data_IF_565888843821
#
_entry.id   IF_565888843821
#
_cell.length_a   1.000
_cell.length_b   1.000
_cell.length_c   1.000
_cell.angle_alpha   90.00
_cell.angle_beta   90.00
_cell.angle_gamma   90.00
#
_symmetry.space_group_name_H-M   'P 1'
#
loop_
_entity.id
_entity.type
_entity.pdbx_description
1 polymer ?
#
# COMPACT_ATOMS: atom_id res chain seq x y z
N UNK A 1 14.15 38.47 27.10
CA UNK A 1 14.03 37.17 26.77
C UNK A 1 13.17 35.81 27.62
N UNK A 2 12.41 36.35 27.88
CA UNK A 2 11.26 35.37 28.92
C UNK A 2 9.96 34.98 27.46
N UNK A 3 9.62 36.25 26.95
CA UNK A 3 8.79 35.78 25.52
C UNK A 3 9.35 35.23 24.80
N UNK A 4 10.68 35.09 24.01
CA UNK A 4 11.34 34.68 23.15
C UNK A 4 11.46 33.15 23.85
N UNK A 5 12.06 32.43 24.70
CA UNK A 5 11.75 31.73 25.28
C UNK A 5 10.31 30.40 25.38
N UNK A 6 9.05 31.27 25.98
CA UNK A 6 7.98 31.14 25.85
C UNK A 6 7.71 30.40 24.68
N UNK A 7 7.69 31.18 23.75
CA UNK A 7 7.53 31.17 21.84
C UNK A 7 7.98 29.68 21.28
N UNK A 8 9.44 29.51 21.76
CA UNK A 8 10.00 28.23 21.08
C UNK A 8 9.66 26.94 21.91
N UNK A 9 8.82 26.97 23.02
CA UNK A 9 8.15 25.95 23.45
C UNK A 9 7.25 26.08 22.93
N UNK A 10 6.83 26.60 23.03
CA UNK A 10 5.38 26.46 22.12
C UNK A 10 5.00 25.79 20.67
N UNK A 11 5.97 26.30 19.68
CA UNK A 11 6.70 25.86 18.68
C UNK A 11 7.29 24.51 18.72
N UNK A 12 7.54 23.64 19.65
CA UNK A 12 8.22 22.63 19.77
C UNK A 12 7.27 21.62 20.51
N UNK A 13 6.06 21.93 21.01
CA UNK A 13 5.25 21.04 21.67
C UNK A 13 4.33 21.27 20.80
N UNK A 14 3.80 22.47 19.65
CA UNK A 14 2.87 22.17 18.51
C UNK A 14 3.30 20.95 17.50
N UNK A 15 4.00 20.80 17.38
CA UNK A 15 5.06 20.07 16.33
C UNK A 15 5.15 18.01 17.08
N UNK A 16 5.31 18.37 17.82
CA UNK A 16 5.71 17.40 18.63
C UNK A 16 3.93 16.26 18.79
N UNK A 17 2.97 17.58 18.82
CA UNK A 17 1.38 16.80 19.20
C UNK A 17 0.88 16.79 17.55
N UNK A 18 0.95 17.13 16.87
CA UNK A 18 1.03 16.83 14.91
C UNK A 18 1.84 15.63 14.82
N UNK A 19 2.99 15.60 15.57
CA UNK A 19 3.70 14.04 14.92
C UNK A 19 2.97 13.03 15.79
N UNK A 20 2.39 13.14 16.91
CA UNK A 20 1.63 11.99 17.37
C UNK A 20 0.81 11.50 17.45
N UNK A 21 -0.52 12.85 16.58
CA UNK A 21 -1.40 12.45 16.18
C UNK A 21 -1.35 11.54 14.64
N UNK A 22 -0.42 12.12 13.67
CA UNK A 22 -0.41 11.18 12.99
C UNK A 22 -0.01 9.73 12.59
N UNK A 23 0.92 9.81 13.75
CA UNK A 23 1.26 8.24 14.40
C UNK A 23 -0.01 7.00 14.98
N UNK A 24 -1.17 7.71 15.65
CA UNK A 24 -2.08 7.14 16.54
C UNK A 24 -2.78 6.68 15.05
N UNK A 25 -3.28 7.58 14.36
CA UNK A 25 -4.15 7.24 13.14
C UNK A 25 -3.73 5.74 12.23
N UNK A 26 -2.32 5.52 11.83
CA UNK A 26 -1.96 4.37 10.99
C UNK A 26 -2.46 3.30 11.70
N UNK A 27 -1.87 3.48 13.21
CA UNK A 27 -2.01 2.28 14.20
C UNK A 27 -3.40 1.60 14.50
N UNK A 28 -4.32 2.87 14.82
CA UNK A 28 -5.91 2.64 15.02
C UNK A 28 -6.78 1.79 13.90
N UNK A 29 -6.43 2.05 12.24
CA UNK A 29 -6.68 1.54 11.27
C UNK A 29 -6.34 0.49 10.96
N UNK A 30 -4.95 0.19 11.40
CA UNK A 30 -4.78 -1.23 11.64
C UNK A 30 -5.14 -2.37 12.54
N UNK A 31 -5.89 -1.41 13.32
CA UNK A 31 -6.27 -2.46 14.43
C UNK A 31 -7.93 -2.61 14.18
N UNK A 32 -8.69 -1.52 13.97
CA UNK A 32 -9.66 -1.53 12.94
C UNK A 32 -9.99 -2.96 11.92
N UNK A 33 -8.65 -2.75 10.91
CA UNK A 33 -8.92 -3.85 10.13
C UNK A 33 -8.32 -5.60 10.51
N UNK A 34 -8.16 -5.69 11.95
CA UNK A 34 -7.69 -6.90 12.75
C UNK A 34 -8.87 -7.11 13.45
N UNK A 35 -9.84 -5.92 13.98
CA UNK A 35 -11.48 -6.21 14.05
C UNK A 35 -12.20 -7.04 13.27
N UNK A 36 -11.85 -6.20 12.29
CA UNK A 36 -13.02 -6.41 11.27
C UNK A 36 -12.65 -8.25 10.75
N UNK A 37 -11.46 -8.81 10.35
CA UNK A 37 -11.02 -9.82 10.24
C UNK A 37 -11.57 -10.78 11.34
N UNK A 38 -11.16 -10.52 12.21
CA UNK A 38 -11.92 -11.67 13.54
C UNK A 38 -13.39 -11.98 12.94
N UNK A 39 -14.22 -11.01 13.14
CA UNK A 39 -15.50 -10.81 12.92
C UNK A 39 -15.97 -11.59 11.21
N UNK A 40 -14.77 -11.02 10.70
CA UNK A 40 -15.37 -12.53 9.28
C UNK A 40 -14.46 -13.60 9.37
N UNK A 41 -13.59 -13.81 10.24
CA UNK A 41 -13.24 -15.43 10.41
C UNK A 41 -14.26 -16.10 11.53
N UNK A 42 -15.27 -15.39 12.42
CA UNK A 42 -16.24 -16.13 13.44
C UNK A 42 -17.39 -17.09 12.38
N UNK A 43 -17.98 -15.32 11.60
CA UNK A 43 -18.66 -15.50 10.60
C UNK A 43 -18.64 -16.98 9.99
N UNK A 44 -17.15 -17.25 9.03
CA UNK A 44 -16.79 -18.56 8.36
C UNK A 44 -16.94 -19.38 9.01
N UNK A 45 -16.66 -19.48 10.37
CA UNK A 45 -16.48 -20.66 11.15
C UNK A 45 -18.21 -21.34 11.82
N UNK A 46 -18.51 -20.26 11.79
CA UNK A 46 -20.20 -20.36 12.35
C UNK A 46 -21.29 -21.32 11.22
N UNK A 47 -20.43 -21.03 9.52
CA UNK A 47 -20.49 -21.64 8.30
C UNK A 47 -20.26 -22.58 8.33
N UNK A 48 -19.18 -23.12 8.53
CA UNK A 48 -18.30 -24.54 8.41
C UNK A 48 -19.10 -25.54 9.43
N UNK A 49 -19.51 -25.18 10.99
CA UNK A 49 -19.69 -25.78 11.85
C UNK A 49 -21.55 -26.29 11.40
N UNK A 50 -21.89 -25.61 10.53
CA UNK A 50 -23.48 -25.85 10.63
C UNK A 50 -23.53 -27.09 9.24
N UNK A 51 -22.68 -26.73 8.67
CA UNK A 51 -22.35 -28.03 7.02
C UNK A 51 -22.03 -29.16 7.78
N UNK A 52 -22.21 -29.93 9.16
CA UNK A 52 -21.34 -30.88 9.80
C UNK A 52 -22.67 -31.72 10.36
N UNK A 53 -23.59 -30.91 10.67
CA UNK A 53 -24.77 -31.48 11.15
C UNK A 53 -25.85 -32.55 10.17
N UNK A 54 -25.45 -32.36 9.16
CA UNK A 54 -26.37 -32.94 7.80
C UNK A 54 -26.07 -34.24 6.97
N UNK A 55 -26.27 -34.87 7.42
CA UNK A 55 -26.72 -36.41 6.65
C UNK A 55 -25.55 -37.76 7.21
N UNK A 56 -26.40 -38.30 8.17
CA UNK A 56 -25.64 -39.90 8.18
C UNK A 56 -27.44 -40.65 8.27
N UNK A 57 -27.59 -41.46 7.33
CA UNK A 57 -28.03 -42.85 7.19
C UNK A 57 -29.07 -42.83 6.01
N UNK A 58 -28.36 -43.88 4.71
CA UNK A 58 -28.84 -44.40 4.01
C UNK A 58 -27.79 -45.35 2.91
N UNK A 59 -27.83 -46.56 3.41
CA UNK A 59 -27.31 -47.46 2.33
C UNK A 59 -27.87 -47.58 0.68
N UNK A 60 -27.40 -47.42 -0.49
CA UNK A 60 -28.30 -47.48 -1.69
C UNK A 60 -27.17 -47.49 -2.29
N UNK A 61 -26.62 -48.93 -3.45
CA UNK A 61 -25.98 -49.63 -4.52
C UNK A 61 -26.72 -49.05 -5.99
N UNK A 62 -25.64 -48.88 -6.52
CA UNK A 62 -25.76 -49.27 -8.27
C UNK A 62 -25.74 -47.77 -9.09
N UNK A 63 -24.71 -47.92 -9.91
CA UNK A 63 -24.61 -47.84 -10.93
C UNK A 63 -25.50 -46.71 -12.09
N UNK A 64 -24.94 -45.81 -12.66
CA UNK A 64 -25.84 -45.78 -14.32
C UNK A 64 -24.38 -44.17 -14.90
N UNK A 65 -24.33 -45.03 -16.07
CA UNK A 65 -23.45 -43.72 -17.22
C UNK A 65 -24.52 -42.83 -17.81
N UNK A 66 -24.29 -41.21 -17.71
CA UNK A 66 -25.21 -40.62 -18.48
C UNK A 66 -24.88 -39.26 -18.96
N UNK A 67 -24.31 -39.02 -20.31
CA UNK A 67 -23.70 -37.89 -20.77
C UNK A 67 -24.79 -36.92 -20.95
N UNK A 68 -24.54 -35.51 -20.82
CA UNK A 68 -26.21 -34.61 -20.68
C UNK A 68 -25.31 -33.21 -20.97
N UNK A 69 -25.12 -32.75 -21.61
CA UNK A 69 -25.33 -31.45 -22.19
C UNK A 69 -25.82 -30.70 -21.69
N UNK A 70 -25.63 -29.43 -21.14
CA UNK A 70 -26.15 -28.26 -20.53
C UNK A 70 -25.59 -27.03 -20.11
N UNK A 71 -25.50 -25.99 -20.53
CA UNK A 71 -25.13 -25.08 -20.41
C UNK A 71 -26.57 -24.17 -19.90
N UNK A 72 -26.47 -23.42 -18.58
CA UNK A 72 -26.25 -21.85 -18.98
C UNK A 72 -25.84 -20.65 -18.24
N UNK A 73 -25.70 -19.90 -18.62
CA UNK A 73 -25.65 -18.42 -18.20
C UNK A 73 -24.79 -17.87 -16.49
N UNK A 74 -23.80 -16.64 -17.24
CA UNK A 74 -23.51 -16.23 -16.17
C UNK A 74 -24.34 -15.82 -14.91
N UNK A 75 -23.14 -15.49 -13.90
CA UNK A 75 -24.42 -14.75 -12.56
C UNK A 75 -23.01 -14.50 -11.27
N UNK A 76 -22.40 -13.13 -11.62
CA UNK A 76 -22.04 -12.24 -10.93
C UNK A 76 -22.31 -12.76 -9.74
N UNK A 77 -21.25 -13.41 -8.46
CA UNK A 77 -21.31 -12.28 -7.54
C UNK A 77 -20.29 -12.45 -6.76
N UNK A 78 -19.45 -11.23 -5.98
CA UNK A 78 -18.18 -10.74 -5.42
C UNK A 78 -18.37 -12.17 -4.03
N UNK A 79 -17.19 -12.26 -4.41
CA UNK A 79 -16.61 -13.20 -3.12
C UNK A 79 -16.13 -12.24 -2.12
N UNK A 80 -16.59 -12.35 -0.83
CA UNK A 80 -16.02 -12.55 0.60
C UNK A 80 -14.60 -12.34 0.90
N UNK A 81 -14.07 -11.90 1.10
CA UNK A 81 -12.22 -12.42 1.20
C UNK A 81 -12.33 -12.12 3.27
N UNK A 82 -12.08 -13.84 3.61
CA UNK A 82 -11.87 -14.17 4.92
C UNK A 82 -10.85 -14.96 5.24
N UNK A 83 -9.51 -14.63 5.97
CA UNK A 83 -8.77 -15.64 6.76
C UNK A 83 -7.65 -14.59 7.63
N UNK A 84 -7.53 -14.25 8.54
CA UNK A 84 -6.57 -15.32 9.53
C UNK A 84 -4.75 -14.80 9.34
N UNK A 85 -4.25 -14.60 10.56
CA UNK A 85 -3.25 -14.28 10.62
C UNK A 85 -1.87 -15.33 10.25
N UNK A 86 -1.88 -16.06 8.76
CA UNK A 86 -1.55 -16.40 8.31
C UNK A 86 -0.36 -15.46 7.34
N UNK A 87 0.93 -16.01 6.63
CA UNK A 87 1.54 -14.42 5.79
C UNK A 87 0.52 -14.16 5.11
N UNK A 88 0.98 -12.65 5.17
CA UNK A 88 -0.62 -11.60 4.10
C UNK A 88 -0.81 -12.51 2.36
N UNK A 89 -1.78 -13.14 2.37
CA UNK A 89 -1.63 -13.57 0.79
C UNK A 89 -0.92 -12.74 0.26
N UNK A 90 0.00 -13.31 -0.98
CA UNK A 90 0.85 -12.14 -1.88
C UNK A 90 0.31 -11.09 -2.42
N UNK A 91 -1.03 -11.77 -2.87
CA UNK A 91 -1.73 -10.48 -3.32
C UNK A 91 -2.10 -9.53 -3.10
N UNK A 92 -2.28 -8.86 -1.36
CA UNK A 92 -2.55 -7.80 -1.09
C UNK A 92 -1.32 -7.05 -0.64
N UNK A 93 0.24 -7.73 -0.54
CA UNK A 93 0.91 -6.63 -0.15
C UNK A 93 1.88 -6.38 -2.30
N UNK A 94 1.13 -7.23 -3.13
CA UNK A 94 1.93 -6.66 -4.53
C UNK A 94 1.14 -6.33 -5.07
N UNK A 95 0.28 -5.76 -5.08
CA UNK A 95 -1.09 -5.46 -5.70
C UNK A 95 -1.64 -6.57 -6.46
N UNK A 96 -1.63 -7.18 -7.00
CA UNK A 96 -2.11 -9.04 -7.00
C UNK A 96 -0.77 -9.04 -8.28
N UNK A 97 0.07 -8.95 -8.23
CA UNK A 97 1.35 -9.35 -8.86
C UNK A 97 1.39 -10.37 -9.01
N UNK A 98 1.21 -11.55 -7.70
CA UNK A 98 1.83 -12.76 -7.25
C UNK A 98 0.14 -12.99 -8.48
N UNK A 99 -0.57 -12.96 -8.13
CA UNK A 99 -2.12 -13.43 -8.16
C UNK A 99 -2.78 -13.48 -10.37
N UNK A 100 -2.14 -12.07 -10.88
CA UNK A 100 -2.28 -12.16 -11.95
C UNK A 100 -1.38 -11.04 -12.89
N UNK A 101 -0.47 -10.99 -12.87
CA UNK A 101 0.85 -10.71 -13.24
C UNK A 101 0.37 -9.76 -14.65
N UNK A 102 -0.46 -10.93 -15.53
CA UNK A 102 -0.40 -9.83 -16.50
C UNK A 102 -1.31 -9.08 -16.69
N UNK A 103 -2.48 -8.99 -15.59
CA UNK A 103 -3.59 -8.11 -15.27
C UNK A 103 -3.00 -6.35 -14.57
N UNK A 104 -1.16 -6.80 -14.00
CA UNK A 104 -0.64 -5.56 -13.52
C UNK A 104 0.04 -5.12 -14.26
N UNK A 105 0.79 -6.05 -15.09
CA UNK A 105 1.85 -5.57 -15.79
C UNK A 105 1.68 -4.13 -16.86
N UNK A 106 2.24 -3.52 -17.02
CA UNK A 106 2.13 -2.19 -17.89
C UNK A 106 0.85 -1.22 -17.24
N UNK A 107 0.18 -2.05 -16.03
CA UNK A 107 -0.44 -0.90 -15.62
C UNK A 107 -0.42 0.22 -14.65
N UNK A 108 -1.12 1.25 -14.65
CA UNK A 108 -0.64 2.74 -14.28
C UNK A 108 -1.09 2.75 -13.04
N UNK A 109 -0.31 3.43 -12.03
CA UNK A 109 -0.84 3.99 -11.09
C UNK A 109 -0.15 5.44 -10.69
N UNK A 110 -0.91 6.23 -10.52
CA UNK A 110 -0.85 7.67 -9.95
C UNK A 110 -0.65 7.59 -8.32
N UNK A 111 0.61 8.26 -8.15
CA UNK A 111 0.90 8.31 -6.31
C UNK A 111 -0.25 9.57 -5.66
N UNK A 112 -0.31 8.99 -4.53
CA UNK A 112 -1.24 9.95 -3.54
C UNK A 112 -0.95 11.43 -3.94
N UNK A 113 -2.26 12.06 -4.24
CA UNK A 113 -2.21 13.61 -4.22
C UNK A 113 -3.46 14.16 -3.49
N UNK A 114 -2.89 14.02 -2.39
CA UNK A 114 -4.07 14.87 -1.45
C UNK A 114 -3.50 16.47 -1.74
N UNK A 115 -4.82 16.68 -1.98
CA UNK A 115 -5.74 17.76 -2.47
C UNK A 115 -6.07 18.62 -0.80
N UNK A 116 -4.86 18.39 0.03
CA UNK A 116 -5.53 19.00 1.51
C UNK A 116 -5.56 20.75 0.84
N UNK A 117 -6.95 21.47 0.92
CA UNK A 117 -7.33 22.45 1.14
C UNK A 117 -6.90 22.79 2.77
N UNK A 118 -6.06 23.39 2.85
CA UNK A 118 -6.02 24.14 4.18
C UNK A 118 -6.56 25.26 4.27
N UNK A 119 -7.81 25.38 4.59
CA UNK A 119 -8.69 26.16 5.32
C UNK A 119 -8.00 26.65 5.98
N UNK A 120 -7.05 27.70 6.12
CA UNK A 120 -7.03 28.32 7.21
C UNK A 120 -8.64 29.35 7.80
N UNK A 121 -9.49 28.47 8.28
CA UNK A 121 -10.77 29.33 8.69
C UNK A 121 -10.02 29.92 10.27
N UNK A 122 -10.13 30.90 10.07
CA UNK A 122 -9.63 32.56 11.32
C UNK A 122 -10.51 32.24 12.39
N UNK A 123 -11.08 31.42 12.43
CA UNK A 123 -12.57 31.09 13.53
C UNK A 123 -12.69 30.18 14.49
N UNK A 124 -11.46 29.13 14.28
CA UNK A 124 -11.37 28.29 14.92
C UNK A 124 -10.55 28.33 16.15
N UNK A 125 -11.25 29.08 17.27
CA UNK A 125 -10.52 29.33 18.41
C UNK A 125 -11.95 29.14 19.81
N UNK A 126 -12.53 28.12 19.46
CA UNK A 126 -13.51 27.42 20.80
C UNK A 126 -13.07 26.57 21.06
N UNK A 127 -12.70 26.19 22.43
CA UNK A 127 -11.92 24.95 23.26
C UNK A 127 -13.13 23.83 22.78
N UNK A 128 -14.01 23.42 22.51
CA UNK A 128 -15.16 22.73 22.57
C UNK A 128 -15.43 20.94 21.94
N UNK A 129 -15.08 21.38 20.48
CA UNK A 129 -15.15 20.65 19.48
C UNK A 129 -13.89 19.90 19.17
N UNK A 130 -13.61 18.72 19.53
CA UNK A 130 -12.16 17.82 19.65
C UNK A 130 -12.18 16.89 19.01
N UNK A 131 -13.89 16.37 18.23
CA UNK A 131 -14.07 15.47 17.24
C UNK A 131 -14.15 15.53 15.63
N UNK A 132 -12.98 15.18 14.66
CA UNK A 132 -13.42 15.33 12.89
C UNK A 132 -13.29 16.23 12.46
N UNK A 133 -12.24 15.44 12.18
CA UNK A 133 -11.74 16.47 10.71
C UNK A 133 -12.37 15.87 9.61
N UNK A 134 -13.10 16.44 9.13
CA UNK A 134 -14.02 16.15 7.99
C UNK A 134 -13.11 16.35 6.54
N UNK A 135 -12.66 15.61 5.93
CA UNK A 135 -12.32 16.10 4.46
C UNK A 135 -13.56 16.63 3.69
N UNK A 136 -13.42 17.68 3.03
CA UNK A 136 -14.68 17.87 1.91
C UNK A 136 -13.68 18.42 0.45
N UNK A 137 -14.43 17.31 -0.53
CA UNK A 137 -13.02 17.51 -1.78
C UNK A 137 -13.53 18.50 -2.43
N UNK A 138 -14.53 19.27 -2.51
CA UNK A 138 -14.92 20.33 -3.64
C UNK A 138 -14.65 21.33 -4.00
N UNK A 139 -14.19 22.35 -3.34
CA UNK A 139 -13.40 23.82 -3.81
C UNK A 139 -11.59 23.71 -4.49
N UNK A 140 -11.83 24.18 -5.54
CA UNK A 140 -10.34 23.93 -5.96
C UNK A 140 -9.60 25.08 -5.76
N UNK A 141 -8.47 25.20 -4.87
CA UNK A 141 -6.94 25.78 -5.10
C UNK A 141 -6.26 24.86 -4.35
N UNK A 142 -5.74 24.04 -4.90
CA UNK A 142 -4.73 22.45 -4.05
C UNK A 142 -3.42 22.29 -4.28
N UNK A 143 -2.66 22.33 -2.67
CA UNK A 143 -1.34 21.89 -2.96
C UNK A 143 -1.33 20.78 -3.01
N UNK A 144 -0.60 19.83 -4.39
CA UNK A 144 -0.64 18.75 -5.08
C UNK A 144 0.53 18.44 -4.13
N UNK A 145 0.61 17.31 -3.24
CA UNK A 145 1.46 17.40 -1.93
C UNK A 145 2.75 16.35 -2.71
N UNK A 146 2.78 15.53 -3.59
CA UNK A 146 3.41 14.54 -4.35
C UNK A 146 3.91 14.90 -5.81
N UNK A 147 3.03 15.58 -6.52
CA UNK A 147 2.84 15.92 -7.75
C UNK A 147 2.11 15.52 -8.62
N UNK A 148 2.01 14.30 -8.56
CA UNK A 148 1.02 13.54 -8.88
C UNK A 148 1.29 12.47 -10.22
N UNK A 149 2.50 12.26 -9.09
CA UNK A 149 3.77 11.24 -10.46
C UNK A 149 2.93 10.00 -10.79
N UNK A 150 3.08 9.62 -12.03
CA UNK A 150 2.56 8.27 -12.56
C UNK A 150 3.37 6.81 -13.50
N UNK A 151 3.52 6.29 -11.97
CA UNK A 151 4.03 5.02 -12.43
C UNK A 151 3.63 3.86 -13.33
N UNK A 152 4.45 3.27 -14.11
CA UNK A 152 4.22 1.90 -14.91
C UNK A 152 4.55 0.89 -13.81
N UNK A 153 3.45 -0.03 -13.08
CA UNK A 153 4.06 -1.45 -12.63
C UNK A 153 4.85 -2.54 -13.09
N UNK A 154 5.47 -3.48 -13.04
CA UNK A 154 6.01 -4.85 -13.44
C UNK A 154 6.24 -5.70 -12.93
N UNK A 155 5.73 -6.23 -12.86
CA UNK A 155 5.49 -7.96 -12.14
C UNK A 155 7.05 -8.86 -12.22
N UNK A 156 7.34 -9.32 -11.19
CA UNK A 156 8.52 -10.34 -11.33
C UNK A 156 9.79 -9.41 -12.05
N UNK A 157 10.01 -8.06 -11.87
CA UNK A 157 11.10 -7.30 -12.99
C UNK A 157 11.89 -6.23 -11.49
N UNK A 158 13.10 -6.52 -11.96
CA UNK A 158 14.00 -5.52 -10.97
C UNK A 158 14.59 -4.10 -11.75
N UNK A 159 14.50 -2.95 -11.18
CA UNK A 159 15.37 -1.69 -12.13
C UNK A 159 17.03 -2.14 -11.97
N UNK A 160 16.99 -1.91 -12.77
CA UNK A 160 18.94 -1.43 -12.60
C UNK A 160 19.22 -0.28 -11.83
N UNK A 161 20.41 -0.54 -11.61
CA UNK A 161 21.07 1.16 -10.74
C UNK A 161 21.13 0.54 -9.29
N UNK A 162 22.18 1.45 -8.62
CA UNK A 162 21.95 1.64 -7.49
C UNK A 162 20.68 1.93 -6.40
N UNK A 163 20.33 1.72 -5.66
CA UNK A 163 18.98 2.61 -4.48
C UNK A 163 20.02 4.14 -4.04
N UNK A 164 18.63 4.67 -4.16
CA UNK A 164 19.39 6.23 -3.44
C UNK A 164 18.65 6.29 -2.11
N UNK A 165 17.89 5.52 -1.61
CA UNK A 165 17.08 4.80 -0.44
C UNK A 165 16.77 3.78 -0.22
N UNK A 166 16.91 2.75 0.92
CA UNK A 166 16.26 1.92 1.39
C UNK A 166 15.28 2.04 2.31
N UNK A 167 13.68 1.72 2.15
CA UNK A 167 12.78 1.64 3.31
C UNK A 167 12.09 0.09 3.22
N UNK A 168 11.20 0.72 4.76
CA UNK A 168 10.18 -0.22 4.72
C UNK A 168 8.92 0.44 4.31
N UNK A 169 8.35 -0.26 3.54
CA UNK A 169 6.63 -0.01 3.49
C UNK A 169 5.58 -1.28 3.49
N UNK A 170 4.59 -0.66 4.14
CA UNK A 170 3.35 -1.62 3.92
C UNK A 170 3.30 -2.44 2.89
N UNK A 171 3.00 -1.73 1.43
CA UNK A 171 2.78 -2.26 0.32
C UNK A 171 3.33 -1.60 -1.07
N UNK A 172 2.99 -2.01 -2.03
CA UNK A 172 3.61 -1.73 -3.32
C UNK A 172 3.42 -0.02 -3.94
N UNK A 173 2.17 -0.31 -2.78
CA UNK A 173 1.97 1.12 -3.65
C UNK A 173 2.34 2.43 -2.75
N UNK A 174 2.83 1.88 -1.40
CA UNK A 174 3.52 3.13 -0.28
C UNK A 174 4.85 2.82 -0.93
N UNK A 175 5.44 2.32 -1.72
CA UNK A 175 6.92 2.30 -2.40
C UNK A 175 6.80 3.20 -3.09
N UNK A 176 5.57 3.23 -4.50
CA UNK A 176 5.61 4.56 -5.05
C UNK A 176 4.67 6.06 -4.90
N UNK A 177 4.28 5.72 -3.87
CA UNK A 177 4.47 7.22 -2.83
C UNK A 177 5.69 7.42 -2.01
N UNK A 178 6.58 6.63 -1.89
CA UNK A 178 7.72 7.07 -0.82
C UNK A 178 8.35 7.10 -2.48
N UNK A 179 8.31 7.57 -3.26
CA UNK A 179 9.22 7.51 -4.50
C UNK A 179 8.82 9.07 -4.71
N UNK A 180 7.79 8.90 -4.94
CA UNK A 180 7.17 10.68 -5.30
C UNK A 180 7.61 11.52 -4.25
N UNK A 181 7.08 11.11 -2.34
CA UNK A 181 7.49 12.07 -1.87
C UNK A 181 9.34 12.41 -1.97
N UNK A 182 9.90 11.45 -2.04
CA UNK A 182 11.73 11.79 -2.62
C UNK A 182 12.01 12.64 -3.49
N UNK A 183 10.97 12.25 -4.70
CA UNK A 183 11.17 13.39 -5.72
C UNK A 183 10.95 14.46 -5.65
N UNK A 184 9.70 14.65 -4.76
CA UNK A 184 9.42 16.15 -4.65
C UNK A 184 9.98 16.88 -3.34
N UNK A 185 10.72 16.26 -2.48
CA UNK A 185 11.20 17.17 -1.15
C UNK A 185 12.94 17.09 -1.70
N UNK A 186 13.04 15.80 -1.91
CA UNK A 186 14.56 15.73 -1.58
C UNK A 186 15.63 16.86 -2.75
N UNK A 187 15.12 17.66 -3.77
CA UNK A 187 15.33 18.78 -4.35
C UNK A 187 15.70 19.82 -3.45
N UNK A 188 14.47 19.78 -2.73
CA UNK A 188 14.95 21.38 -2.37
C UNK A 188 15.67 21.23 -0.97
N UNK A 189 16.68 19.99 -0.44
CA UNK A 189 17.91 20.29 0.22
C UNK A 189 19.54 20.27 -0.47
N UNK A 190 18.62 19.23 -1.69
CA UNK A 190 19.93 18.72 -2.15
C UNK A 190 20.65 19.35 -4.13
N UNK A 191 19.23 20.34 -3.80
CA UNK A 191 19.43 20.68 -5.77
C UNK A 191 18.78 19.70 -6.27
N UNK A 192 18.37 19.86 -7.45
CA UNK A 192 17.59 19.06 -8.33
C UNK A 192 18.81 18.44 -9.10
N UNK A 193 19.34 17.03 -8.98
CA UNK A 193 19.99 15.99 -9.92
C UNK A 193 19.52 14.45 -9.66
N UNK A 194 20.15 14.11 -10.92
CA UNK A 194 19.72 12.64 -10.51
C UNK A 194 19.76 11.97 -9.59
N UNK A 195 20.49 12.28 -8.51
CA UNK A 195 19.94 11.29 -7.07
C UNK A 195 19.31 11.89 -6.15
N UNK A 196 18.61 12.96 -6.80
CA UNK A 196 17.53 13.37 -5.83
C UNK A 196 15.88 13.27 -6.88
N UNK A 197 15.92 12.36 -7.41
CA UNK A 197 14.66 12.09 -8.56
C UNK A 197 14.72 10.98 -8.07
N UNK A 198 13.61 10.18 -7.99
CA UNK A 198 13.43 8.71 -8.09
C UNK A 198 12.88 8.70 -9.14
N UNK A 199 12.69 7.53 -10.07
CA UNK A 199 12.63 7.75 -11.47
C UNK A 199 12.27 6.38 -11.26
N UNK A 200 12.58 5.58 -10.63
CA UNK A 200 11.74 3.60 -10.13
C UNK A 200 11.72 3.35 -9.14
N UNK A 201 11.15 2.23 -8.39
CA UNK A 201 11.33 1.34 -7.34
C UNK A 201 11.33 0.14 -7.74
N UNK A 202 11.85 -0.44 -6.83
CA UNK A 202 11.84 -1.92 -6.87
C UNK A 202 11.54 -2.30 -5.42
N UNK A 203 10.56 -3.53 -5.22
CA UNK A 203 9.55 -4.11 -4.13
C UNK A 203 9.66 -5.29 -3.78
N UNK A 204 9.81 -6.04 -2.81
CA UNK A 204 10.19 -7.03 -2.40
C UNK A 204 9.07 -7.57 -1.23
N UNK A 205 8.46 -8.03 -1.76
CA UNK A 205 7.28 -8.77 -0.98
C UNK A 205 7.60 -9.36 0.91
N UNK A 206 8.42 -10.34 0.04
CA UNK A 206 9.04 -11.23 0.81
C UNK A 206 9.55 -10.50 2.38
N UNK A 207 9.82 -8.98 1.81
CA UNK A 207 10.92 -8.54 2.71
C UNK A 207 10.23 -7.96 3.63
N UNK A 208 8.77 -7.72 3.69
CA UNK A 208 8.36 -6.62 4.15
C UNK A 208 8.31 -7.19 5.95
N UNK A 209 8.52 -7.81 5.87
CA UNK A 209 8.74 -9.02 7.68
C UNK A 209 10.41 -8.55 8.04
N UNK A 210 10.43 -8.12 9.50
CA UNK A 210 12.02 -7.31 9.39
C UNK A 210 12.80 -8.60 10.32
N UNK A 211 12.35 -9.70 10.20
CA UNK A 211 12.98 -10.93 10.23
C UNK A 211 13.64 -11.56 9.48
N UNK A 212 12.38 -11.74 7.94
CA UNK A 212 12.95 -12.33 6.90
C UNK A 212 13.93 -11.08 6.23
N UNK A 213 13.45 -9.91 6.55
CA UNK A 213 14.51 -8.95 5.33
C UNK A 213 16.14 -9.15 6.08
N UNK A 214 15.87 -9.02 7.41
CA UNK A 214 17.45 -9.10 8.22
C UNK A 214 17.92 -10.86 8.33
N UNK A 215 17.28 -11.79 7.84
CA UNK A 215 17.59 -13.29 7.44
C UNK A 215 18.70 -13.27 5.64
N UNK A 216 17.65 -12.40 5.29
CA UNK A 216 18.09 -11.76 4.23
C UNK A 216 19.48 -10.91 3.60
N UNK A 217 19.30 -10.23 4.53
CA UNK A 217 20.86 -9.38 5.04
C UNK A 217 20.51 -7.95 4.07
N UNK A 218 19.01 -7.78 4.22
CA UNK A 218 18.12 -6.17 3.21
C UNK A 218 18.41 -5.73 4.07
N UNK A 219 18.36 -4.30 4.05
CA UNK A 219 17.81 -3.00 4.73
C UNK A 219 16.69 -2.53 4.58
N UNK A 220 15.72 -2.91 3.78
CA UNK A 220 14.33 -2.97 3.69
C UNK A 220 13.76 -3.62 2.39
N UNK A 221 12.06 -3.40 2.14
CA UNK A 221 11.27 -4.35 1.27
C UNK A 221 11.44 -3.11 -0.27
N UNK A 222 11.86 -2.10 -0.09
CA UNK A 222 11.50 -1.00 -0.77
C UNK A 222 12.67 -0.16 -1.11
N UNK A 223 13.20 0.26 -2.57
CA UNK A 223 14.53 0.53 -2.90
C UNK A 223 14.11 1.65 -4.22
N UNK A 224 14.56 3.13 -3.65
CA UNK A 224 13.60 4.15 -4.82
C UNK A 224 15.45 4.23 -5.35
N UNK A 225 15.19 4.71 -6.62
CA UNK A 225 16.15 4.38 -7.79
C UNK A 225 16.25 5.36 -9.05
N UNK A 226 17.54 5.94 -8.77
CA UNK A 226 17.53 7.34 -9.60
C UNK A 226 17.31 7.07 -11.26
N UNK A 227 17.08 8.09 -11.71
CA UNK A 227 16.57 8.14 -13.48
C UNK A 227 17.93 8.07 -14.31
N UNK A 228 18.30 7.92 -15.68
CA UNK A 228 16.94 7.60 -16.16
C UNK A 228 16.65 6.09 -16.06
N UNK A 229 15.10 5.44 -15.98
CA UNK A 229 14.94 4.04 -16.25
C UNK A 229 13.65 4.04 -17.04
N UNK A 230 13.98 2.91 -17.95
CA UNK A 230 13.17 2.60 -18.77
C UNK A 230 12.37 1.02 -19.07
N UNK A 231 11.53 0.71 -19.34
CA UNK A 231 11.20 -0.69 -19.35
C UNK A 231 12.04 -2.23 -19.61
N UNK A 232 12.59 -1.16 -21.04
CA UNK A 232 13.88 -2.27 -21.52
C UNK A 232 15.28 -2.54 -21.38
N UNK A 233 15.09 -1.87 -19.92
CA UNK A 233 16.61 -2.13 -18.84
C UNK A 233 16.11 -2.96 -17.74
N UNK A 234 14.64 -3.14 -17.60
CA UNK A 234 14.31 -4.27 -16.52
C UNK A 234 14.96 -5.41 -16.55
N UNK A 235 15.01 -6.08 -15.34
CA UNK A 235 15.95 -7.42 -15.21
C UNK A 235 14.73 -8.35 -14.46
N UNK A 236 14.99 -9.79 -14.43
CA UNK A 236 14.32 -10.55 -13.77
C UNK A 236 15.63 -10.52 -12.53
N UNK A 237 14.89 -10.92 -11.31
CA UNK A 237 15.70 -10.59 -10.34
C UNK A 237 16.25 -11.73 -9.89
N UNK A 238 17.51 -12.06 -9.78
CA UNK A 238 18.34 -12.86 -9.23
C UNK A 238 17.81 -13.22 -8.01
N UNK A 239 17.82 -12.64 -7.17
CA UNK A 239 17.27 -12.90 -5.47
C UNK A 239 16.40 -13.99 -4.92
N UNK A 240 16.18 -14.84 -5.61
CA UNK A 240 15.23 -15.92 -5.03
C UNK A 240 13.94 -16.08 -4.77
N UNK A 241 13.68 -14.44 -4.53
CA UNK A 241 12.09 -14.13 -3.85
C UNK A 241 11.44 -12.91 -5.08
N UNK A 242 10.05 -12.85 -5.55
CA UNK A 242 9.77 -12.14 -5.89
C UNK A 242 9.96 -10.67 -5.87
N UNK A 243 10.20 -9.79 -6.72
CA UNK A 243 10.50 -8.32 -6.85
C UNK A 243 9.73 -8.36 -8.17
N UNK A 244 9.08 -6.55 -7.57
CA UNK A 244 7.98 -6.05 -8.19
C UNK A 244 8.75 -3.94 -8.56
N UNK A 245 8.93 -4.16 -9.76
CA UNK A 245 9.28 -2.49 -10.34
C UNK A 245 7.88 -1.25 -10.56
N UNK A 246 8.72 -0.93 -10.50
CA UNK A 246 7.69 0.26 -11.23
C UNK A 246 8.74 1.51 -11.79
N UNK A 247 8.05 2.11 -12.71
CA UNK A 247 8.99 2.86 -13.58
C UNK A 247 8.44 4.26 -13.74
N UNK A 248 8.53 5.38 -13.25
CA UNK A 248 8.12 6.61 -13.80
C UNK A 248 7.92 7.03 -15.21
N UNK A 249 6.85 7.29 -16.17
CA UNK A 249 6.02 7.08 -17.17
C UNK A 249 6.40 8.70 -17.95
N UNK A 250 7.22 9.68 -16.71
CA UNK A 250 7.52 10.68 -17.51
C UNK A 250 8.60 11.55 -17.01
N UNK A 251 9.80 10.10 -17.03
CA UNK A 251 11.20 10.46 -16.03
C UNK A 251 11.89 10.96 -17.52
N UNK A 252 11.61 12.25 -17.85
CA UNK A 252 12.22 13.21 -19.08
C UNK A 252 13.28 14.34 -18.40
#
# INVERSE_FOLDING_TARGET
>A
MLVFILSCIIALLSAAVIGLAAGTGIESQRANDAASKISALSSSLALATATRTGTGTGTGTRTGTGTGTGTPTASSTTKPSGASETPLPPGLIDDGCADNPESVNGSKYTSFSCKTTILWRRDFFSPEEYLGMRFNTDIGYGLIVFGGLTFQRFCNMDTPHQPLLSLFTADFQACMDSCASYTKYSPTFFGNNVNTTCAAVSFVPAWSSKLDASSAGSPGNCYLKPGPQNESALVVPSIGVACHAAVLMNAS
#
